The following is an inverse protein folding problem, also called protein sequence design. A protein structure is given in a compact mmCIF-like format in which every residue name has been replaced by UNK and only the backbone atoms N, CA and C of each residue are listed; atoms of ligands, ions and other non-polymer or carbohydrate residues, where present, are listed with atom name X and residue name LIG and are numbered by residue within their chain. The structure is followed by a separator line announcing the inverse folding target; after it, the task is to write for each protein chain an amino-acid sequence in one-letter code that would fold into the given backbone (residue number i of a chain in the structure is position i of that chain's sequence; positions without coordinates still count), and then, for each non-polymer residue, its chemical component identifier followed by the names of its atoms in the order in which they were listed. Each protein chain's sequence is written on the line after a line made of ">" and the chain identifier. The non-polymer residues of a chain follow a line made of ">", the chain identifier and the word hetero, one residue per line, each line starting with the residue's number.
data_IF_715446015935
#
_entry.id   IF_715446015935
#
_cell.length_a   1.000
_cell.length_b   1.000
_cell.length_c   1.000
_cell.angle_alpha   90.00
_cell.angle_beta   90.00
_cell.angle_gamma   90.00
#
_symmetry.space_group_name_H-M   'P 1'
#
loop_
_entity.id
_entity.type
_entity.pdbx_description
1 polymer ?
#
# COMPACT_ATOMS: atom_id res chain seq x y z
N UNK A 1 4.03 0.92 -12.85
CA UNK A 1 4.18 0.46 -11.74
C UNK A 1 2.95 0.52 -10.47
N UNK A 2 2.65 1.54 -10.28
CA UNK A 2 1.51 1.59 -9.59
C UNK A 2 0.29 0.99 -9.82
N UNK A 3 -0.40 0.79 -11.29
CA UNK A 3 -0.95 0.18 -11.77
C UNK A 3 -0.84 -1.33 -11.72
N UNK A 4 0.23 -1.63 -12.04
CA UNK A 4 0.72 -2.94 -11.69
C UNK A 4 0.47 -3.49 -10.29
N UNK A 5 1.00 -2.86 -9.24
CA UNK A 5 0.40 -3.08 -8.17
C UNK A 5 -0.86 -3.44 -7.68
N UNK A 6 -1.51 -2.07 -7.87
CA UNK A 6 -3.37 -2.35 -7.77
C UNK A 6 -3.58 -3.82 -8.78
N UNK A 7 -3.01 -3.94 -9.94
CA UNK A 7 -3.59 -5.38 -10.84
C UNK A 7 -3.33 -6.50 -9.70
N UNK A 8 -2.23 -6.66 -8.93
CA UNK A 8 -1.86 -7.80 -8.07
C UNK A 8 -2.42 -8.19 -6.78
N UNK A 9 -3.01 -6.95 -6.52
CA UNK A 9 -4.32 -6.62 -5.20
C UNK A 9 -5.20 -6.25 -5.20
N UNK A 10 -6.29 -6.57 -6.86
CA UNK A 10 -7.19 -5.88 -6.59
C UNK A 10 -8.18 -7.00 -6.67
N UNK A 11 -9.38 -7.07 -6.31
CA UNK A 11 -10.80 -7.23 -5.92
C UNK A 11 -10.56 -8.41 -4.77
N UNK A 12 -8.95 -8.21 -3.78
CA UNK A 12 -9.72 -9.29 -2.18
C UNK A 12 -8.07 -7.81 -1.89
N UNK A 13 -8.47 -8.15 -0.35
CA UNK A 13 -7.98 -7.89 0.69
C UNK A 13 -6.33 -8.21 0.38
N UNK A 14 -5.12 -7.58 1.07
CA UNK A 14 -3.89 -8.08 1.09
C UNK A 14 -3.62 -9.07 2.02
N UNK A 15 -4.39 -9.03 2.85
CA UNK A 15 -4.22 -10.04 4.07
C UNK A 15 -4.74 -11.71 3.41
N UNK A 16 -5.58 -11.85 2.47
CA UNK A 16 -5.95 -12.63 1.76
C UNK A 16 -4.90 -12.84 0.43
N UNK A 17 -3.47 -12.44 0.11
CA UNK A 17 -3.12 -12.22 -0.88
C UNK A 17 -1.88 -13.44 -0.87
N UNK A 18 -1.61 -13.77 -1.83
CA UNK A 18 0.13 -14.87 -1.81
C UNK A 18 1.14 -13.36 -1.50
N UNK A 19 2.04 -14.71 -0.55
CA UNK A 19 3.08 -13.77 -0.87
C UNK A 19 4.06 -13.19 -1.64
N UNK A 20 3.86 -13.81 -2.77
CA UNK A 20 4.68 -13.72 -4.10
C UNK A 20 3.92 -12.04 -4.69
N UNK A 21 2.89 -12.21 -4.67
CA UNK A 21 2.08 -11.47 -5.12
C UNK A 21 2.36 -9.80 -4.25
N UNK A 22 2.42 -10.26 -2.54
CA UNK A 22 2.70 -8.91 -1.69
C UNK A 22 3.94 -8.43 -2.18
N UNK A 23 5.16 -9.48 -2.23
CA UNK A 23 6.16 -8.98 -2.56
C UNK A 23 6.39 -7.77 -3.47
N UNK A 24 5.73 -8.51 -4.48
CA UNK A 24 5.58 -7.82 -6.53
C UNK A 24 5.06 -6.48 -6.02
N UNK A 25 4.24 -6.57 -5.58
CA UNK A 25 3.45 -5.46 -5.54
C UNK A 25 4.49 -4.07 -4.33
N UNK A 26 5.01 -4.33 -3.72
CA UNK A 26 6.10 -3.57 -2.89
C UNK A 26 6.86 -3.10 -3.89
N UNK A 27 7.13 -4.22 -4.51
CA UNK A 27 9.25 -3.87 -5.17
C UNK A 27 8.27 -2.91 -6.90
N UNK A 28 7.02 -2.94 -6.89
CA UNK A 28 6.32 -2.01 -8.13
C UNK A 28 6.47 -0.52 -7.38
N UNK A 29 5.71 -0.45 -5.98
CA UNK A 29 5.41 0.57 -5.17
C UNK A 29 7.27 1.49 -4.97
N UNK A 30 8.22 0.34 -4.97
CA UNK A 30 9.36 1.20 -4.24
C UNK A 30 10.24 1.41 -5.34
N UNK A 31 9.51 0.73 -6.98
CA UNK A 31 10.18 1.56 -8.65
C UNK A 31 9.12 2.79 -8.70
N UNK A 32 8.12 2.76 -8.64
CA UNK A 32 7.18 3.72 -8.52
C UNK A 32 7.91 5.23 -7.71
N UNK A 33 8.07 5.02 -6.67
CA UNK A 33 9.14 6.26 -5.57
C UNK A 33 9.90 6.65 -5.57
N UNK A 34 10.79 5.59 -6.79
CA UNK A 34 12.00 6.06 -7.00
C UNK A 34 12.18 6.74 -7.95
N UNK A 35 11.66 6.85 -8.74
CA UNK A 35 11.29 7.32 -10.31
C UNK A 35 10.75 8.91 -10.19
N UNK A 36 9.20 8.87 -9.21
CA UNK A 36 8.55 9.96 -8.80
C UNK A 36 7.59 10.01 -7.55
N UNK A 37 8.56 10.24 -6.24
CA UNK A 37 8.09 10.03 -5.17
C UNK A 37 6.74 10.55 -4.68
N UNK A 38 5.48 10.09 -4.25
CA UNK A 38 4.41 10.62 -4.55
C UNK A 38 4.01 9.85 -2.96
N UNK A 39 2.83 10.53 -2.25
CA UNK A 39 2.50 10.49 -1.02
C UNK A 39 1.19 8.80 -1.06
N UNK A 40 0.85 8.58 -2.52
CA UNK A 40 -0.17 7.88 -2.96
C UNK A 40 0.81 6.31 -2.99
N UNK A 41 1.79 6.37 -3.31
CA UNK A 41 2.82 4.96 -3.12
C UNK A 41 3.40 4.75 -1.77
N UNK A 42 3.42 6.01 -1.27
CA UNK A 42 4.01 5.79 0.29
C UNK A 42 2.69 4.80 1.15
N UNK A 43 1.41 5.84 0.65
CA UNK A 43 0.21 5.29 1.72
C UNK A 43 -0.18 3.52 1.03
N UNK A 44 0.04 3.46 0.07
CA UNK A 44 -0.35 2.21 -0.77
C UNK A 44 0.46 0.88 -0.20
N UNK A 45 1.69 1.41 0.10
CA UNK A 45 2.79 0.47 0.45
C UNK A 45 2.76 0.15 2.32
N UNK A 46 1.89 1.45 3.10
CA UNK A 46 1.45 1.34 4.63
C UNK A 46 0.44 0.43 4.70
N UNK A 47 -0.64 0.66 3.31
CA UNK A 47 -1.49 -0.57 3.48
C UNK A 47 -1.19 -1.85 3.42
N UNK A 48 -0.20 -2.11 2.46
CA UNK A 48 0.32 -3.69 2.44
C UNK A 48 0.68 -3.74 3.83
N UNK A 49 1.88 -3.05 4.28
CA UNK A 49 1.99 -3.36 5.22
C UNK A 49 1.56 -3.81 6.38
N UNK A 50 -0.07 -3.30 6.71
CA UNK A 50 -0.42 -3.05 7.84
C UNK A 50 -1.59 -4.57 7.19
N UNK A 51 -1.92 -4.70 6.39
CA UNK A 51 -3.15 -5.59 6.10
C UNK A 51 -2.35 -7.46 6.15
N UNK A 52 -1.25 -7.09 5.38
CA UNK A 52 -0.74 -8.79 4.96
C UNK A 52 0.30 -8.24 6.25
N UNK A 53 1.06 -7.33 7.13
CA UNK A 53 2.21 -8.07 8.30
C UNK A 53 1.80 -8.19 9.14
N UNK A 54 1.16 -6.88 9.69
CA UNK A 54 0.73 -6.87 10.92
C UNK A 54 -0.04 -7.50 11.40
N UNK A 55 -1.40 -7.96 10.26
CA UNK A 55 -3.06 -8.82 11.14
C UNK A 55 -2.36 -9.96 11.06
N UNK A 56 -1.25 -10.54 10.29
CA UNK A 56 -0.67 -12.00 10.20
C UNK A 56 0.70 -12.19 11.56
N UNK A 57 1.01 -10.79 12.18
CA UNK A 57 2.19 -10.49 13.51
C UNK A 57 3.15 -10.83 12.77
N UNK A 58 3.18 -10.74 11.75
CA UNK A 58 5.25 -10.66 10.75
C UNK A 58 5.70 -9.41 11.31
N UNK A 59 6.83 -9.47 11.45
CA UNK A 59 7.24 -8.56 11.61
C UNK A 59 7.87 -7.85 10.35
N UNK A 60 8.36 -6.27 10.13
CA UNK A 60 8.61 -5.93 8.57
C UNK A 60 8.98 -4.74 8.52
N UNK A 61 10.30 -4.04 7.64
CA UNK A 61 10.62 -2.95 7.90
C UNK A 61 10.95 -2.01 6.55
N UNK A 62 10.09 -0.97 6.03
CA UNK A 62 9.59 0.00 7.05
C UNK A 62 8.15 -0.87 7.53
N UNK A 63 7.84 -0.23 8.97
CA UNK A 63 6.73 -0.15 9.50
C UNK A 63 5.47 0.39 8.75
N UNK A 64 4.33 0.03 8.68
CA UNK A 64 3.28 1.04 8.49
C UNK A 64 3.21 2.35 8.66
N UNK A 65 3.34 2.43 9.72
CA UNK A 65 3.64 3.94 11.12
C UNK A 65 4.44 4.80 9.64
N UNK A 66 5.51 3.98 9.92
CA UNK A 66 6.74 5.17 9.09
C UNK A 66 6.32 5.19 7.89
N UNK A 67 5.71 4.38 6.98
CA UNK A 67 4.84 4.75 5.22
C UNK A 67 3.94 5.78 5.41
N UNK A 68 2.90 5.69 6.40
CA UNK A 68 2.11 6.60 7.01
C UNK A 68 2.25 8.19 7.15
N UNK A 69 3.64 8.54 7.28
CA UNK A 69 4.43 9.77 8.01
C UNK A 69 4.89 10.28 6.64
N UNK A 70 5.55 9.26 6.25
CA UNK A 70 5.73 9.61 4.39
C UNK A 70 5.24 9.87 3.65
N UNK A 71 3.92 9.23 3.74
CA UNK A 71 2.62 9.43 2.67
C UNK A 71 2.35 11.19 2.70
N UNK A 72 1.50 11.05 4.01
CA UNK A 72 1.91 12.77 5.19
C UNK A 72 2.44 14.08 4.52
N UNK A 73 3.73 13.45 4.39
CA UNK A 73 5.13 14.52 4.39
C UNK A 73 5.26 14.50 2.83
N UNK A 74 4.86 13.45 1.93
CA UNK A 74 4.25 13.74 0.59
C UNK A 74 3.44 14.06 0.09
N UNK A 75 2.41 14.92 0.93
CA UNK A 75 1.09 15.46 0.46
C UNK A 75 -0.30 14.60 0.08
N UNK A 76 -0.12 13.37 0.32
CA UNK A 76 -1.27 12.51 0.33
C UNK A 76 -2.79 12.79 0.83
N UNK A 77 -3.87 12.88 0.19
CA UNK A 77 -5.28 13.80 0.02
C UNK A 77 -6.22 12.39 0.49
N UNK A 78 -7.29 12.87 1.18
CA UNK A 78 -8.14 12.26 1.43
C UNK A 78 -8.66 11.74 -0.01
N UNK A 79 -8.60 12.38 -1.11
CA UNK A 79 -9.07 11.80 -2.56
C UNK A 79 -8.40 10.79 -3.12
N UNK A 80 -7.11 11.15 -3.01
CA UNK A 80 -5.85 9.77 -3.51
C UNK A 80 -6.05 8.73 -2.96
N UNK A 81 -6.59 8.77 -1.04
CA UNK A 81 -6.57 7.74 -0.67
C UNK A 81 -8.19 6.76 -1.19
N UNK A 82 -9.22 7.76 -1.69
CA UNK A 82 -10.19 7.38 -1.42
C UNK A 82 -10.44 6.53 -2.98
N UNK A 83 -9.54 7.07 -3.77
CA UNK A 83 -9.20 6.70 -5.47
C UNK A 83 -8.31 5.51 -5.55
N UNK A 84 -7.42 5.30 -4.33
CA UNK A 84 -6.91 3.80 -4.03
C UNK A 84 -7.58 2.73 -3.85
N UNK A 85 -7.95 2.70 -2.97
CA UNK A 85 -9.55 1.99 -2.54
C UNK A 85 -10.54 2.01 -3.08
N UNK A 86 -10.87 2.50 -4.22
CA UNK A 86 -11.78 2.44 -5.24
C UNK A 86 -11.21 1.51 -6.71
N UNK A 87 -10.33 1.81 -6.66
CA UNK A 87 -9.20 1.35 -8.13
C UNK A 87 -9.09 -0.41 -6.85
N UNK A 88 -8.25 -0.48 -6.21
CA UNK A 88 -8.56 -2.41 -5.52
C UNK A 88 -9.56 -2.87 -5.07
N UNK A 89 -10.37 -1.66 -5.36
CA UNK A 89 -12.29 -2.80 -4.59
C UNK A 89 -12.07 -3.80 -3.59
N UNK A 90 -11.41 -2.89 -2.44
CA UNK A 90 -11.41 -3.21 -1.13
C UNK A 90 -11.92 -2.27 -0.23
N UNK A 91 -12.48 -2.44 0.87
CA UNK A 91 -12.67 -1.51 1.68
C UNK A 91 -11.67 -1.50 2.85
N UNK A 92 -11.37 0.33 3.13
CA UNK A 92 -10.27 0.94 3.73
C UNK A 92 -10.49 0.51 5.29
N UNK A 93 -9.19 -0.24 5.76
CA UNK A 93 -8.93 -0.34 7.04
C UNK A 93 -9.51 0.48 7.81
N UNK A 94 -10.28 0.40 8.88
CA UNK A 94 -10.34 1.59 10.28
C UNK A 94 -8.81 2.20 10.69
N UNK A 95 -8.29 1.34 10.72
CA UNK A 95 -6.53 1.71 11.22
C UNK A 95 -5.70 2.71 9.98
N UNK A 96 -6.05 2.78 8.95
CA UNK A 96 -5.52 3.59 7.77
C UNK A 96 -6.86 4.91 7.33
#
# INVERSE_FOLDING_TARGET
>A
YFFAAISLLKGKKAFLAKRPEVDKAIEYLNAANMIEPKGIYAYFHAYIKYDYFVRKSLKTVPNYRELLAEAQGLGVTDYDVKVLFDLLNVARPAEL
#
